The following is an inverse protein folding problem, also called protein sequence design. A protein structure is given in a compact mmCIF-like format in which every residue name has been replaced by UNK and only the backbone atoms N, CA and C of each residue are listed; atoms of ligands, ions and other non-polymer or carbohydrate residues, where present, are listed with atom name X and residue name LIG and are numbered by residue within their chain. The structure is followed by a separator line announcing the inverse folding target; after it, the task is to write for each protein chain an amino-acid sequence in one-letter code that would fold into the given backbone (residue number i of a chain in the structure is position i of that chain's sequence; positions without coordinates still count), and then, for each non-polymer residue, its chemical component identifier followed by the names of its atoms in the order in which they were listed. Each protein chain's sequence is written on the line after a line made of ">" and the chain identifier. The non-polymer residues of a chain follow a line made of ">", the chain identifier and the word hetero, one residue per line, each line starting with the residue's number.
data_IF_575164852665
#
_entry.id   IF_575164852665
#
_cell.length_a   1.000
_cell.length_b   1.000
_cell.length_c   1.000
_cell.angle_alpha   90.00
_cell.angle_beta   90.00
_cell.angle_gamma   90.00
#
_symmetry.space_group_name_H-M   'P 1'
#
loop_
_entity.id
_entity.type
_entity.pdbx_description
1 polymer ?
#
# COMPACT_ATOMS: atom_id res chain seq x y z
N UNK A 1 35.46 -7.52 -50.77
CA UNK A 1 34.68 -6.59 -49.88
C UNK A 1 33.79 -7.25 -49.45
N UNK A 2 33.65 -7.21 -48.07
CA UNK A 2 32.30 -7.77 -47.55
C UNK A 2 31.56 -6.56 -47.36
N UNK A 3 30.80 -5.85 -47.96
CA UNK A 3 29.37 -5.42 -47.50
C UNK A 3 28.52 -5.96 -46.52
N UNK A 4 29.08 -5.67 -44.99
CA UNK A 4 28.53 -6.19 -43.94
C UNK A 4 27.54 -4.96 -44.07
N UNK A 5 25.97 -5.71 -44.32
CA UNK A 5 24.40 -4.92 -44.49
C UNK A 5 24.46 -4.99 -42.95
N UNK A 6 24.62 -3.26 -42.67
CA UNK A 6 24.34 -2.75 -41.67
C UNK A 6 22.96 -2.98 -41.08
N UNK A 7 22.10 -2.70 -41.81
CA UNK A 7 20.63 -2.74 -41.80
C UNK A 7 20.35 -4.10 -41.12
N UNK A 8 20.85 -5.49 -41.78
CA UNK A 8 20.74 -6.70 -40.88
C UNK A 8 21.23 -6.70 -39.62
N UNK A 9 22.57 -6.53 -39.37
CA UNK A 9 22.85 -6.09 -38.18
C UNK A 9 21.80 -6.00 -37.19
N UNK A 10 21.46 -3.99 -37.38
CA UNK A 10 20.73 -3.46 -36.54
C UNK A 10 19.29 -4.17 -36.78
N UNK A 11 18.51 -4.99 -37.90
CA UNK A 11 17.57 -5.41 -37.42
C UNK A 11 17.74 -6.73 -36.13
N UNK A 12 18.70 -7.02 -36.65
CA UNK A 12 19.31 -8.61 -35.62
C UNK A 12 18.80 -8.47 -34.17
N UNK A 13 20.05 -6.86 -33.75
CA UNK A 13 19.83 -6.38 -32.67
C UNK A 13 18.68 -5.90 -32.20
N UNK A 14 17.54 -5.03 -33.08
CA UNK A 14 16.40 -4.65 -32.46
C UNK A 14 15.69 -5.99 -32.19
N UNK A 15 15.97 -6.89 -32.80
CA UNK A 15 14.89 -8.53 -32.25
C UNK A 15 15.32 -9.19 -31.47
N UNK A 16 16.70 -8.95 -31.03
CA UNK A 16 17.51 -9.63 -30.17
C UNK A 16 16.61 -9.08 -28.52
N UNK A 17 17.01 -7.43 -28.69
CA UNK A 17 16.44 -6.49 -27.52
C UNK A 17 15.02 -7.02 -27.41
N UNK A 18 14.14 -7.25 -28.15
CA UNK A 18 12.64 -7.38 -28.35
C UNK A 18 12.32 -8.85 -27.77
N UNK A 19 13.32 -9.52 -28.01
CA UNK A 19 12.84 -10.75 -27.56
C UNK A 19 13.44 -11.11 -26.01
N UNK A 20 14.70 -10.45 -25.44
CA UNK A 20 15.25 -10.21 -24.46
C UNK A 20 14.20 -9.49 -23.61
N UNK A 21 13.48 -7.99 -24.02
CA UNK A 21 12.32 -7.78 -22.91
C UNK A 21 10.98 -8.28 -22.78
N UNK A 22 10.89 -9.30 -24.16
CA UNK A 22 9.69 -10.08 -23.68
C UNK A 22 10.00 -11.01 -22.71
N UNK A 23 11.03 -11.86 -23.27
CA UNK A 23 11.56 -12.82 -22.09
C UNK A 23 11.64 -11.97 -20.72
N UNK A 24 12.18 -10.82 -20.58
CA UNK A 24 12.00 -10.52 -19.08
C UNK A 24 10.88 -10.52 -18.58
N UNK A 25 9.72 -9.86 -19.27
CA UNK A 25 8.59 -9.77 -18.90
C UNK A 25 7.62 -10.71 -18.71
N UNK A 26 8.13 -12.31 -19.50
CA UNK A 26 7.44 -13.53 -18.98
C UNK A 26 8.23 -14.13 -17.56
N UNK A 27 9.53 -14.07 -17.80
CA UNK A 27 10.27 -14.72 -16.25
C UNK A 27 9.98 -13.75 -15.52
N UNK A 28 9.40 -12.21 -15.15
CA UNK A 28 9.10 -11.86 -14.35
C UNK A 28 7.50 -12.25 -13.70
N UNK A 29 6.16 -12.30 -14.72
CA UNK A 29 5.16 -12.74 -14.38
C UNK A 29 5.47 -14.45 -13.97
N UNK A 30 6.03 -15.15 -14.18
CA UNK A 30 6.18 -16.65 -13.89
C UNK A 30 7.16 -16.96 -12.93
N UNK A 31 8.08 -15.85 -12.33
CA UNK A 31 8.86 -15.99 -11.51
C UNK A 31 8.55 -14.87 -10.27
N UNK A 32 8.26 -14.03 -10.22
CA UNK A 32 7.51 -12.91 -9.28
C UNK A 32 6.25 -13.08 -9.12
N UNK A 33 6.22 -13.99 -7.09
CA UNK A 33 4.43 -13.69 -6.87
C UNK A 33 4.17 -12.51 -6.87
N UNK A 34 3.35 -12.46 -7.96
CA UNK A 34 2.03 -11.35 -7.67
C UNK A 34 1.54 -11.35 -6.51
N UNK A 35 1.59 -10.79 -5.92
CA UNK A 35 0.47 -10.30 -4.99
C UNK A 35 -0.82 -9.53 -5.40
N UNK A 36 -1.73 -9.96 -5.26
CA UNK A 36 -3.01 -8.80 -5.64
C UNK A 36 -4.00 -9.23 -4.06
N UNK A 37 -4.92 -8.21 -3.99
CA UNK A 37 -5.87 -7.74 -2.93
C UNK A 37 -5.73 -7.77 -1.19
N UNK A 38 -4.62 -7.64 -1.46
CA UNK A 38 -4.01 -8.13 0.13
C UNK A 38 -4.91 -7.88 0.89
N UNK A 39 -5.27 -6.22 1.19
CA UNK A 39 -6.19 -5.67 2.06
C UNK A 39 -7.36 -6.71 2.69
N UNK A 40 -7.64 -7.50 1.49
CA UNK A 40 -9.11 -8.41 1.68
C UNK A 40 -8.63 -9.47 2.37
N UNK A 41 -7.19 -10.15 2.51
CA UNK A 41 -6.61 -11.12 3.53
C UNK A 41 -6.39 -10.37 5.36
N UNK A 42 -5.73 -9.35 4.85
CA UNK A 42 -5.43 -8.78 5.97
C UNK A 42 -6.86 -7.91 6.98
N UNK A 43 -8.05 -7.89 6.16
CA UNK A 43 -8.89 -7.60 6.98
C UNK A 43 -9.78 -8.59 7.75
N UNK A 44 -10.07 -9.88 6.62
CA UNK A 44 -9.73 -11.54 7.50
C UNK A 44 -8.99 -11.83 8.86
N UNK A 45 -7.82 -11.33 8.53
CA UNK A 45 -7.38 -11.57 9.79
C UNK A 45 -7.45 -11.15 11.21
N UNK A 46 -7.72 -9.60 10.57
CA UNK A 46 -8.02 -8.60 12.21
C UNK A 46 -9.54 -8.73 12.74
N UNK A 47 -10.52 -9.55 11.39
CA UNK A 47 -11.78 -9.61 12.33
C UNK A 47 -11.19 -11.32 12.85
N UNK A 48 -11.11 -12.02 12.56
CA UNK A 48 -10.31 -13.16 13.68
C UNK A 48 -9.64 -12.66 14.85
N UNK A 49 -8.84 -11.93 14.69
CA UNK A 49 -8.17 -11.50 15.88
C UNK A 49 -9.11 -10.16 16.75
N UNK A 50 -10.08 -9.76 16.27
CA UNK A 50 -10.78 -8.76 16.84
C UNK A 50 -12.11 -8.98 16.79
N UNK A 51 -12.89 -9.51 17.19
CA UNK A 51 -14.30 -10.39 16.85
C UNK A 51 -15.10 -9.18 17.63
N UNK A 52 -16.34 -9.25 16.53
CA UNK A 52 -17.44 -8.00 16.95
C UNK A 52 -17.47 -7.96 18.91
N UNK A 53 -17.26 -6.57 18.96
CA UNK A 53 -17.75 -6.76 20.85
C UNK A 53 -16.23 -6.09 21.24
N UNK A 54 -15.25 -6.85 20.92
CA UNK A 54 -13.74 -6.85 21.70
C UNK A 54 -13.07 -5.41 22.05
N UNK A 55 -12.59 -4.71 22.36
CA UNK A 55 -11.78 -4.01 22.31
C UNK A 55 -10.45 -4.12 21.17
N UNK A 56 -9.57 -3.43 20.94
CA UNK A 56 -8.55 -3.56 20.10
C UNK A 56 -7.35 -2.32 20.45
N UNK A 57 -6.09 -3.30 20.15
CA UNK A 57 -4.80 -2.40 20.16
C UNK A 57 -4.13 -2.26 18.97
N UNK A 58 -3.90 -1.44 18.27
CA UNK A 58 -3.13 -1.25 17.04
C UNK A 58 -1.85 -0.04 17.06
N UNK A 59 -1.02 -0.78 16.26
CA UNK A 59 -0.11 0.42 16.22
C UNK A 59 -0.22 1.14 14.77
N UNK A 60 -0.06 2.26 15.03
CA UNK A 60 -0.14 3.05 13.57
C UNK A 60 1.68 3.50 13.45
N UNK A 61 1.85 3.49 11.88
CA UNK A 61 3.19 4.42 11.61
C UNK A 61 2.99 4.65 10.28
N UNK A 62 3.50 5.99 10.02
CA UNK A 62 3.14 6.78 8.55
C UNK A 62 5.07 6.89 7.97
N UNK A 63 4.78 7.67 6.89
CA UNK A 63 6.11 7.58 6.18
C UNK A 63 7.23 6.64 6.33
N UNK A 64 6.84 5.04 6.02
CA UNK A 64 7.40 4.06 6.42
C UNK A 64 9.02 3.82 4.99
N UNK A 65 8.27 4.41 3.89
CA UNK A 65 9.57 5.14 2.66
C UNK A 65 11.11 5.47 3.74
N UNK A 66 10.18 6.41 4.93
CA UNK A 66 11.71 7.47 5.03
C UNK A 66 13.01 6.72 5.64
N UNK A 67 12.82 5.17 6.10
CA UNK A 67 13.61 4.43 6.57
C UNK A 67 13.19 3.00 6.27
N UNK A 68 13.11 2.21 4.90
CA UNK A 68 12.10 0.66 5.02
C UNK A 68 13.45 0.12 5.69
N UNK A 69 14.82 0.38 6.18
CA UNK A 69 15.75 -0.61 6.63
C UNK A 69 15.58 -0.72 8.28
N UNK A 70 15.37 0.55 8.65
CA UNK A 70 15.35 1.06 10.45
C UNK A 70 13.64 0.41 10.56
N UNK A 71 12.36 0.58 9.78
CA UNK A 71 11.47 -0.02 9.81
C UNK A 71 11.54 -1.37 9.72
N UNK A 72 12.39 -2.36 8.50
CA UNK A 72 12.18 -3.59 8.86
C UNK A 72 12.96 -4.24 10.29
N UNK A 73 14.11 -3.61 10.44
CA UNK A 73 15.29 -4.22 11.42
C UNK A 73 14.81 -3.57 12.66
N UNK A 74 13.98 -3.11 13.06
CA UNK A 74 14.12 -2.48 14.36
C UNK A 74 12.54 -2.51 14.62
N UNK A 75 11.55 -1.29 14.01
CA UNK A 75 9.80 -1.71 14.36
C UNK A 75 9.19 -2.73 14.37
N UNK A 76 9.84 -4.07 12.99
CA UNK A 76 8.90 -5.15 12.66
C UNK A 76 9.13 -6.21 14.15
N UNK A 77 10.65 -5.82 14.86
CA UNK A 77 10.67 -7.11 15.39
C UNK A 77 9.55 -6.37 17.08
N UNK A 78 9.87 -4.93 17.14
CA UNK A 78 9.23 -4.55 17.98
C UNK A 78 7.49 -4.62 18.13
N UNK A 79 6.95 -4.40 16.78
CA UNK A 79 5.57 -4.56 16.44
C UNK A 79 4.91 -5.95 16.64
N UNK A 80 5.62 -6.88 16.27
CA UNK A 80 5.63 -8.62 16.37
C UNK A 80 5.38 -8.85 18.15
N UNK A 81 6.39 -7.59 18.80
CA UNK A 81 6.51 -8.43 20.47
C UNK A 81 5.54 -7.63 21.00
N UNK A 82 4.74 -6.24 20.64
CA UNK A 82 4.43 -5.62 21.60
C UNK A 82 2.72 -5.92 21.84
N UNK A 83 2.14 -7.00 21.38
CA UNK A 83 0.70 -7.87 21.60
C UNK A 83 0.31 -6.47 20.96
N UNK A 84 0.24 -6.32 20.01
CA UNK A 84 -0.96 -5.71 18.69
C UNK A 84 -1.80 -6.42 18.34
N UNK A 85 -2.94 -6.12 18.29
CA UNK A 85 -3.82 -6.78 17.18
C UNK A 85 -3.02 -6.77 15.50
N UNK A 86 -2.80 -5.36 15.26
CA UNK A 86 -2.69 -5.24 13.94
C UNK A 86 -2.07 -4.18 14.06
N UNK A 87 -1.53 -3.39 12.64
CA UNK A 87 -0.61 -2.18 12.01
C UNK A 87 -1.44 -1.39 10.99
N UNK A 88 -1.38 -0.22 11.29
CA UNK A 88 -1.66 0.47 10.17
C UNK A 88 -1.47 1.82 9.45
N UNK A 89 -0.37 1.57 8.36
CA UNK A 89 0.23 2.74 7.91
C UNK A 89 -1.15 4.09 7.35
N UNK A 90 -0.40 5.07 7.93
CA UNK A 90 -0.96 6.65 7.90
C UNK A 90 -0.97 6.94 5.86
N UNK A 91 -0.23 6.51 5.68
CA UNK A 91 0.20 6.65 3.96
C UNK A 91 1.79 7.02 3.85
N UNK A 92 1.97 6.78 2.62
CA UNK A 92 3.40 7.33 2.42
C UNK A 92 4.52 6.29 2.39
N UNK A 93 3.83 5.00 2.37
CA UNK A 93 4.69 3.35 2.40
C UNK A 93 5.65 3.39 1.93
N UNK A 94 5.31 3.67 0.67
CA UNK A 94 6.70 3.97 -0.26
C UNK A 94 6.66 5.03 -0.55
N UNK A 95 8.20 5.36 -1.25
CA UNK A 95 8.58 6.29 -1.88
C UNK A 95 8.30 7.23 -3.37
N UNK A 96 7.44 6.21 -3.76
CA UNK A 96 6.98 6.39 -4.96
C UNK A 96 6.14 5.58 -5.81
N UNK A 97 4.85 5.56 -6.26
CA UNK A 97 4.26 4.46 -6.99
C UNK A 97 4.86 3.23 -7.94
N UNK A 98 6.00 3.79 -8.06
CA UNK A 98 6.89 2.99 -8.94
C UNK A 98 6.32 1.04 -8.71
N UNK A 99 6.44 0.16 -9.22
CA UNK A 99 6.25 -1.29 -8.99
C UNK A 99 7.40 -2.09 -8.28
N UNK A 100 8.73 -1.71 -8.73
CA UNK A 100 9.74 -2.01 -7.72
C UNK A 100 9.58 -1.24 -5.76
N UNK A 101 9.03 -0.46 -5.90
CA UNK A 101 8.88 0.16 -4.79
C UNK A 101 7.62 -1.02 -3.51
N UNK A 102 6.51 -1.05 -4.34
CA UNK A 102 5.54 -1.82 -4.13
C UNK A 102 6.01 -2.92 -3.38
N UNK A 103 7.08 -3.49 -4.31
CA UNK A 103 7.46 -4.86 -4.08
C UNK A 103 8.35 -4.90 -3.24
N UNK A 104 9.40 -3.87 -2.75
CA UNK A 104 10.00 -3.86 -1.70
C UNK A 104 9.27 -3.35 -0.05
N UNK A 105 8.52 -2.50 -0.27
CA UNK A 105 7.21 -2.40 0.55
C UNK A 105 6.54 -4.22 1.00
N UNK A 106 6.12 -4.96 -0.20
CA UNK A 106 5.69 -6.24 0.50
C UNK A 106 6.29 -7.12 1.31
N UNK A 107 7.56 -7.18 0.54
CA UNK A 107 8.87 -7.59 0.93
C UNK A 107 9.34 -7.53 2.62
N UNK A 108 9.42 -6.03 2.76
CA UNK A 108 9.54 -5.70 4.13
C UNK A 108 8.13 -6.20 5.18
N UNK A 109 7.03 -5.85 4.31
CA UNK A 109 5.85 -6.20 5.37
C UNK A 109 5.43 -7.34 5.47
N UNK A 110 5.93 -8.66 5.30
CA UNK A 110 6.14 -9.94 4.77
C UNK A 110 6.55 -10.30 6.37
N UNK A 111 7.34 -10.08 6.70
CA UNK A 111 8.55 -10.17 7.77
C UNK A 111 7.33 -9.64 9.30
N UNK A 112 6.12 -9.13 9.08
CA UNK A 112 5.16 -8.87 9.92
C UNK A 112 4.35 -10.01 10.54
N UNK A 113 3.99 -10.09 11.65
CA UNK A 113 3.40 -11.61 12.31
C UNK A 113 2.18 -10.84 12.39
N UNK A 114 1.38 -10.07 12.88
CA UNK A 114 0.45 -8.85 12.81
C UNK A 114 -0.37 -8.68 11.01
N UNK A 115 -1.65 -8.45 11.12
CA UNK A 115 -1.92 -8.27 9.98
C UNK A 115 -1.58 -6.95 9.55
N UNK A 116 -1.94 -5.68 8.34
CA UNK A 116 -1.63 -4.72 8.53
C UNK A 116 -2.58 -3.55 6.95
N UNK A 117 -3.07 -2.44 6.94
CA UNK A 117 -3.48 -1.91 6.62
C UNK A 117 -3.18 -0.49 6.33
N UNK A 118 -3.14 -0.40 4.71
CA UNK A 118 -2.25 1.03 4.10
C UNK A 118 -3.33 2.18 3.67
N UNK A 119 -3.31 3.44 4.01
CA UNK A 119 -3.66 4.05 3.68
C UNK A 119 -2.92 4.68 2.20
N UNK A 120 -4.33 5.32 1.29
CA UNK A 120 -3.47 5.67 0.19
C UNK A 120 -2.79 6.86 0.09
N UNK A 121 -1.55 7.33 -0.15
CA UNK A 121 -0.99 8.90 0.60
C UNK A 121 -0.19 9.33 -1.43
N UNK A 122 0.09 10.58 -1.35
CA UNK A 122 0.84 11.21 -2.53
C UNK A 122 1.99 10.18 -3.12
N UNK A 123 2.63 9.50 -2.67
CA UNK A 123 4.03 8.56 -3.03
C UNK A 123 3.44 7.39 -3.39
N UNK A 124 2.57 7.05 -3.05
CA UNK A 124 1.21 5.55 -3.78
C UNK A 124 0.65 6.13 -4.87
N UNK A 125 0.69 7.90 -5.18
CA UNK A 125 -0.66 8.05 -6.13
C UNK A 125 0.78 8.37 -7.43
N UNK A 126 1.70 8.55 -7.21
CA UNK A 126 3.02 8.96 -7.59
C UNK A 126 3.36 7.50 -9.17
N UNK A 127 3.99 8.18 -10.38
CA UNK A 127 4.12 7.25 -11.40
C UNK A 127 3.22 6.24 -11.21
N UNK A 128 2.08 6.78 -11.81
CA UNK A 128 0.69 5.60 -11.90
C UNK A 128 0.57 4.86 -11.10
N UNK A 129 1.40 4.58 -9.75
CA UNK A 129 0.88 4.37 -8.74
C UNK A 129 -0.69 3.74 -8.28
N UNK A 130 -1.31 4.30 -8.60
CA UNK A 130 -2.98 4.41 -8.21
C UNK A 130 -3.23 3.27 -8.55
N UNK A 131 -3.04 2.94 -9.95
CA UNK A 131 -3.54 1.54 -10.56
C UNK A 131 -2.94 0.11 -9.64
N UNK A 132 -1.18 0.17 -9.80
CA UNK A 132 -0.73 -0.94 -8.99
C UNK A 132 -1.42 -0.46 -7.25
N UNK A 133 -1.21 -0.22 -6.53
CA UNK A 133 -2.21 0.04 -5.76
C UNK A 133 -3.27 -0.72 -5.60
N UNK A 134 -4.30 -0.53 -6.22
CA UNK A 134 -5.24 -1.11 -6.36
C UNK A 134 -5.80 -2.48 -6.34
N UNK A 135 -4.85 -2.96 -7.37
CA UNK A 135 -4.53 -4.42 -7.98
C UNK A 135 -3.88 -4.96 -6.76
N UNK A 136 -2.72 -4.41 -6.47
CA UNK A 136 -2.23 -5.33 -4.92
C UNK A 136 -2.80 -5.21 -3.58
N UNK A 137 -2.98 -4.03 -3.23
CA UNK A 137 -3.57 -3.39 -1.99
C UNK A 137 -4.94 -3.87 -1.63
N UNK A 138 -6.04 -2.84 -2.94
CA UNK A 138 -6.71 -2.74 -2.74
C UNK A 138 -7.61 -1.38 -2.84
N UNK A 139 -8.86 -0.66 -2.33
CA UNK A 139 -9.68 0.41 -2.43
C UNK A 139 -8.52 1.52 -2.12
N UNK A 140 -9.01 2.88 -3.08
CA UNK A 140 -7.79 3.62 -2.71
C UNK A 140 -8.41 4.62 -1.36
N UNK A 141 -9.98 4.16 -1.07
CA UNK A 141 -10.68 4.91 0.49
C UNK A 141 -11.51 3.63 0.90
N UNK A 142 -11.67 3.25 1.79
CA UNK A 142 -12.63 1.69 2.41
C UNK A 142 -12.53 2.08 3.88
N UNK A 143 -13.30 1.59 4.39
CA UNK A 143 -13.81 1.32 5.84
C UNK A 143 -13.52 -0.62 6.16
N UNK A 144 -13.28 -0.20 7.30
CA UNK A 144 -12.73 -1.95 8.51
C UNK A 144 -13.74 -1.42 9.86
N UNK A 145 -14.19 -2.85 9.98
CA UNK A 145 -14.49 -2.88 11.45
C UNK A 145 -13.87 -3.67 12.42
N UNK A 146 -12.96 -3.22 13.32
CA UNK A 146 -12.34 -3.94 14.57
C UNK A 146 -12.97 -4.36 15.84
N UNK A 147 -13.33 -5.22 15.95
CA UNK A 147 -13.83 -5.09 17.46
C UNK A 147 -15.38 -4.41 17.14
N UNK A 148 -15.05 -3.38 18.26
CA UNK A 148 -16.01 -2.29 18.46
C UNK A 148 -15.39 -1.13 17.83
N UNK A 149 -14.46 -1.02 17.16
CA UNK A 149 -14.15 0.37 16.11
C UNK A 149 -14.60 0.17 14.81
N UNK A 150 -14.35 1.48 14.16
CA UNK A 150 -14.58 1.80 12.92
C UNK A 150 -13.36 2.23 12.35
N UNK A 151 -12.63 1.60 11.51
CA UNK A 151 -11.59 2.17 10.69
C UNK A 151 -11.95 2.60 9.81
N UNK A 152 -12.04 4.16 9.24
CA UNK A 152 -11.97 4.62 7.71
C UNK A 152 -10.74 5.31 7.42
N UNK A 153 -10.66 5.41 5.78
CA UNK A 153 -9.70 5.21 5.45
C UNK A 153 -9.90 6.38 3.78
N UNK A 154 -9.31 7.70 3.50
CA UNK A 154 -9.82 8.34 2.86
C UNK A 154 -8.38 8.62 1.88
N UNK A 155 -8.72 8.83 0.44
CA UNK A 155 -8.06 9.21 -0.58
C UNK A 155 -7.61 10.40 -0.40
N UNK A 156 -6.75 11.26 -0.05
CA UNK A 156 -6.33 12.76 -0.21
C UNK A 156 -6.29 13.22 -1.40
N UNK A 157 -5.78 12.55 -2.21
CA UNK A 157 -4.24 12.47 -3.62
C UNK A 157 -5.06 13.41 -4.09
N UNK A 158 -7.01 13.18 -4.51
CA UNK A 158 -7.43 13.62 -5.34
C UNK A 158 -7.72 12.19 -6.62
N UNK A 159 -7.37 11.12 -6.26
CA UNK A 159 -7.82 10.06 -7.61
C UNK A 159 -8.89 9.67 -6.89
N UNK A 160 -9.69 10.02 -6.32
CA UNK A 160 -11.00 9.84 -5.93
C UNK A 160 -11.62 11.03 -5.78
N UNK A 161 -12.95 11.74 -6.44
CA UNK A 161 -13.31 12.90 -6.20
C UNK A 161 -13.65 13.01 -4.45
N UNK A 162 -13.40 13.97 -3.95
CA UNK A 162 -13.82 14.10 -2.74
C UNK A 162 -15.31 14.51 -2.08
N UNK A 163 -15.77 14.97 -2.94
CA UNK A 163 -17.09 15.23 -2.69
C UNK A 163 -18.11 13.99 -2.38
N UNK A 164 -17.24 12.50 -3.18
CA UNK A 164 -17.70 11.13 -3.44
C UNK A 164 -17.47 10.63 -1.98
N UNK A 165 -16.24 10.68 -1.98
CA UNK A 165 -16.18 10.35 -0.84
C UNK A 165 -16.30 11.18 0.60
N UNK A 166 -17.30 12.25 0.91
CA UNK A 166 -17.54 12.65 1.80
C UNK A 166 -18.59 12.86 1.85
N UNK A 167 -19.62 12.17 0.71
CA UNK A 167 -20.80 11.49 0.73
C UNK A 167 -21.36 10.12 1.13
N UNK A 168 -20.23 9.55 0.88
CA UNK A 168 -20.01 7.71 1.43
C UNK A 168 -19.71 8.22 2.79
N UNK A 169 -18.67 8.92 3.18
CA UNK A 169 -18.73 9.04 4.65
C UNK A 169 -19.48 9.50 5.30
N UNK A 170 -20.29 10.24 4.94
CA UNK A 170 -21.68 10.62 6.10
C UNK A 170 -22.55 9.27 5.87
N UNK A 171 -22.69 8.52 5.00
CA UNK A 171 -23.78 7.48 4.51
C UNK A 171 -23.15 6.72 5.32
N UNK A 172 -22.11 6.18 5.61
CA UNK A 172 -21.28 5.37 6.40
C UNK A 172 -21.63 5.66 7.93
N UNK A 173 -21.59 7.01 8.48
CA UNK A 173 -21.19 6.94 10.04
C UNK A 173 -22.79 7.53 10.06
N UNK A 174 -23.82 7.61 9.33
CA UNK A 174 -25.17 7.80 9.47
C UNK A 174 -25.75 6.29 9.59
N UNK A 175 -25.15 5.07 9.60
CA UNK A 175 -25.54 3.90 10.02
C UNK A 175 -24.93 3.03 10.53
N UNK A 176 -23.60 3.54 11.49
CA UNK A 176 -22.57 3.20 12.18
C UNK A 176 -23.21 2.83 13.19
N UNK A 177 -22.81 1.47 13.92
CA UNK A 177 -22.96 1.07 15.74
C UNK A 177 -22.07 0.38 15.99
N UNK A 178 -20.74 1.20 15.72
CA UNK A 178 -19.01 1.31 16.39
C UNK A 178 -19.22 2.35 17.35
N UNK A 179 -18.37 1.76 18.69
CA UNK A 179 -18.77 2.87 19.92
C UNK A 179 -17.13 4.10 19.12
N UNK A 180 -16.78 3.59 18.27
CA UNK A 180 -15.48 4.61 17.95
C UNK A 180 -15.13 4.91 16.28
N UNK A 181 -14.59 5.70 15.81
CA UNK A 181 -14.20 6.15 14.79
C UNK A 181 -12.97 6.86 14.90
N UNK A 182 -12.26 5.77 14.00
CA UNK A 182 -10.58 6.15 13.83
C UNK A 182 -10.42 6.74 12.10
N UNK A 183 -10.09 7.78 11.96
CA UNK A 183 -9.75 8.03 10.38
C UNK A 183 -8.38 8.49 10.15
N UNK A 184 -8.21 7.82 9.12
CA UNK A 184 -6.54 7.70 8.62
C UNK A 184 -6.54 8.48 7.13
N UNK A 185 -6.00 9.77 6.96
CA UNK A 185 -5.54 10.45 5.61
C UNK A 185 -4.29 10.46 5.28
N UNK A 186 -3.36 10.40 4.07
CA UNK A 186 -2.27 10.66 4.15
C UNK A 186 -1.66 12.01 4.01
N UNK A 187 -2.73 13.17 3.74
CA UNK A 187 -2.37 14.24 3.72
C UNK A 187 -1.97 14.65 5.43
N UNK A 188 -1.62 15.54 5.87
CA UNK A 188 -1.53 16.55 7.00
C UNK A 188 -2.41 17.37 6.90
N UNK A 189 -3.87 17.11 7.85
CA UNK A 189 -5.11 17.98 7.62
C UNK A 189 -4.93 18.88 8.69
N UNK A 190 -3.58 19.63 9.22
CA UNK A 190 -2.87 20.72 9.83
C UNK A 190 -1.57 20.88 9.67
N UNK A 191 -1.38 22.18 9.41
CA UNK A 191 0.22 22.27 9.02
C UNK A 191 1.12 22.41 10.06
N UNK A 192 1.65 21.67 9.91
CA UNK A 192 2.88 22.06 11.17
C UNK A 192 3.03 23.64 11.78
N UNK A 193 2.78 24.19 12.86
CA UNK A 193 3.15 25.34 13.34
C UNK A 193 4.93 25.68 13.29
N UNK A 194 5.43 24.85 12.88
CA UNK A 194 6.94 24.89 13.02
C UNK A 194 7.05 23.92 11.45
N UNK A 195 8.61 24.71 10.70
CA UNK A 195 8.49 24.04 9.28
C UNK A 195 9.44 22.68 9.98
N UNK A 196 9.41 21.27 9.64
CA UNK A 196 9.61 20.31 9.63
C UNK A 196 11.43 20.52 9.07
N UNK A 197 12.23 20.40 10.25
CA UNK A 197 13.50 20.67 9.78
C UNK A 197 14.27 19.58 9.02
#
# INVERSE_FOLDING_TARGET
>A
MIRRNPLKLLFYLCLAIVVALVGYKVYLNFFKQDFEALHSEQVERIHQRTPPGSGIRFAVVGNINNSVGIFERRFIPTLNQAGVDFLVSSGNAVSGGGEDKYRALYGTLSHLDIPYLLTFGPHEYENFGSFRFYDHFGPHFYSVRAGNTRLIFLDSTGKTPWRWQMRWLRDLLAHDTSNAHILFIGHPLLQPETPAL
#
